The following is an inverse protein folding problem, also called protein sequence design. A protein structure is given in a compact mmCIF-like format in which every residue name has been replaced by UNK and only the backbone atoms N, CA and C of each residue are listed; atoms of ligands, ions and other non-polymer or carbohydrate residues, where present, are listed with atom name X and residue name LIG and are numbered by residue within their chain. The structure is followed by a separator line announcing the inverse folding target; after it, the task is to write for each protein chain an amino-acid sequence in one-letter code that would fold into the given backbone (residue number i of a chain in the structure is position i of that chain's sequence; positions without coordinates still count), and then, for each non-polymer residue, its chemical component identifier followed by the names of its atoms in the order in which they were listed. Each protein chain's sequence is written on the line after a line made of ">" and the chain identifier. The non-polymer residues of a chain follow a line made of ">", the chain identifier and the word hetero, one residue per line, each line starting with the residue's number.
data_IF_341742726187
#
_entry.id   IF_341742726187
#
_cell.length_a   1.000
_cell.length_b   1.000
_cell.length_c   1.000
_cell.angle_alpha   90.00
_cell.angle_beta   90.00
_cell.angle_gamma   90.00
#
_symmetry.space_group_name_H-M   'P 1'
#
loop_
_entity.id
_entity.type
_entity.pdbx_description
1 polymer ?
#
# COMPACT_ATOMS: atom_id res chain seq x y z
N UNK A 1 11.46 -3.48 26.56
CA UNK A 1 11.49 -3.39 24.80
C UNK A 1 9.96 -4.13 24.91
N UNK A 2 9.11 -3.54 23.87
CA UNK A 2 8.04 -4.03 23.72
C UNK A 2 7.73 -5.35 22.85
N UNK A 3 7.26 -6.45 23.12
CA UNK A 3 7.08 -7.51 22.26
C UNK A 3 6.66 -7.21 20.48
N UNK A 4 6.69 -7.70 19.94
CA UNK A 4 6.23 -7.33 18.17
C UNK A 4 4.62 -8.05 18.06
N UNK A 5 4.29 -8.63 18.92
CA UNK A 5 2.66 -8.62 19.00
C UNK A 5 2.22 -7.21 19.41
N UNK A 6 3.03 -6.67 20.75
CA UNK A 6 2.58 -5.55 21.07
C UNK A 6 2.74 -4.15 20.54
N UNK A 7 3.83 -4.12 19.19
CA UNK A 7 4.36 -3.31 18.52
C UNK A 7 3.10 -3.30 17.01
N UNK A 8 2.80 -4.63 16.87
CA UNK A 8 1.44 -4.72 16.04
C UNK A 8 0.07 -3.67 16.70
N UNK A 9 -0.17 -4.22 17.58
CA UNK A 9 -1.12 -4.35 18.48
C UNK A 9 -1.25 -2.64 18.40
N UNK A 10 -0.48 -2.16 18.79
CA UNK A 10 -0.36 -0.67 19.27
C UNK A 10 -0.13 -0.15 17.42
N UNK A 11 0.14 -0.61 16.16
CA UNK A 11 0.28 -0.20 15.04
C UNK A 11 -1.41 0.04 14.58
N UNK A 12 -1.86 -1.53 14.87
CA UNK A 12 -3.31 -1.59 14.71
C UNK A 12 -3.95 -0.72 15.13
N UNK A 13 -4.16 -0.04 16.24
CA UNK A 13 -4.79 0.25 17.09
C UNK A 13 -4.49 2.12 16.50
N UNK A 14 -3.65 2.57 16.09
CA UNK A 14 -3.32 3.99 16.06
C UNK A 14 -2.91 3.99 14.44
N UNK A 15 -2.22 3.55 13.74
CA UNK A 15 -2.67 3.25 11.94
C UNK A 15 -3.82 3.32 11.48
N UNK A 16 -4.55 4.10 10.38
CA UNK A 16 -5.28 4.20 9.58
C UNK A 16 -5.67 2.52 8.78
N UNK A 17 -7.01 1.87 8.85
CA UNK A 17 -6.39 0.78 7.59
C UNK A 17 -6.46 1.42 6.29
N UNK A 18 -5.76 0.88 5.44
CA UNK A 18 -4.85 0.96 4.18
C UNK A 18 -6.49 0.68 3.42
N UNK A 19 -6.18 1.27 2.71
CA UNK A 19 -7.79 1.71 1.26
C UNK A 19 -6.92 0.92 -0.43
N UNK A 20 -7.79 -0.28 -0.51
CA UNK A 20 -7.44 -0.73 -1.24
C UNK A 20 -8.36 -1.14 -2.48
N UNK A 21 -7.79 -1.09 -4.08
CA UNK A 21 -9.04 -0.87 -5.08
C UNK A 21 -8.39 -2.41 -5.66
N UNK A 22 -9.60 -2.86 -6.03
CA UNK A 22 -9.72 -4.28 -6.29
C UNK A 22 -10.44 -5.00 -8.15
N UNK A 23 -9.43 -5.70 -8.33
CA UNK A 23 -10.65 -6.21 -9.49
C UNK A 23 -10.47 -7.67 -9.32
N UNK A 24 -11.46 -8.36 -9.31
CA UNK A 24 -11.59 -10.18 -9.53
C UNK A 24 -12.30 -10.81 -10.44
N UNK A 25 -11.85 -11.88 -10.81
CA UNK A 25 -12.43 -13.12 -11.71
C UNK A 25 -12.39 -14.06 -11.02
N UNK A 26 -14.08 -14.06 -10.45
CA UNK A 26 -14.62 -15.36 -9.58
C UNK A 26 -15.25 -17.12 -10.25
N UNK A 27 -15.22 -17.76 -9.95
CA UNK A 27 -16.33 -18.89 -10.05
C UNK A 27 -16.87 -19.13 -8.98
N UNK A 28 -18.50 -19.31 -9.03
CA UNK A 28 -19.33 -19.69 -8.15
C UNK A 28 -20.25 -20.59 -8.53
N UNK A 29 -20.17 -21.34 -7.39
CA UNK A 29 -21.15 -22.59 -7.17
C UNK A 29 -21.83 -22.87 -5.86
N UNK A 30 -23.40 -22.71 -6.62
CA UNK A 30 -24.31 -22.97 -5.77
C UNK A 30 -24.11 -24.28 -4.48
N UNK A 31 -24.00 -24.04 -3.51
CA UNK A 31 -23.91 -24.96 -2.19
C UNK A 31 -25.56 -25.35 -1.86
N UNK A 32 -25.80 -24.53 -1.32
CA UNK A 32 -27.80 -24.33 -0.71
C UNK A 32 -28.52 -23.41 -0.79
N UNK A 33 -29.53 -23.40 -1.73
CA UNK A 33 -30.71 -22.36 -1.79
C UNK A 33 -30.13 -20.69 -2.21
N UNK A 34 -29.64 -20.08 -0.94
CA UNK A 34 -29.29 -18.70 -0.97
C UNK A 34 -27.91 -18.81 -1.09
N UNK A 35 -27.26 -19.72 -1.12
CA UNK A 35 -25.80 -20.06 -0.10
C UNK A 35 -24.94 -20.45 -1.28
N UNK A 36 -24.01 -19.74 -1.39
CA UNK A 36 -22.76 -20.21 -2.85
C UNK A 36 -21.09 -19.59 -2.39
N UNK A 37 -20.45 -20.51 -2.55
CA UNK A 37 -19.27 -20.56 -2.73
C UNK A 37 -18.76 -19.79 -3.54
N UNK A 38 -17.93 -19.12 -3.46
CA UNK A 38 -17.04 -18.54 -4.69
C UNK A 38 -15.68 -18.73 -4.19
N UNK A 39 -14.72 -18.72 -5.27
CA UNK A 39 -13.48 -18.80 -5.62
C UNK A 39 -12.73 -18.32 -6.84
N UNK A 40 -11.45 -17.27 -6.69
CA UNK A 40 -11.06 -17.41 -7.94
C UNK A 40 -9.74 -16.18 -7.71
N UNK A 41 -9.07 -15.26 -8.62
CA UNK A 41 -8.11 -14.33 -8.50
C UNK A 41 -8.50 -13.32 -8.47
N UNK A 42 -7.86 -12.68 -7.25
CA UNK A 42 -8.38 -11.03 -7.52
C UNK A 42 -6.85 -10.07 -7.42
N UNK A 43 -6.68 -9.20 -8.32
CA UNK A 43 -5.62 -8.46 -8.14
C UNK A 43 -6.07 -7.20 -7.21
N UNK A 44 -5.36 -7.14 -6.56
CA UNK A 44 -5.58 -5.31 -5.52
C UNK A 44 -4.16 -4.39 -5.49
N UNK A 45 -4.78 -3.03 -5.47
CA UNK A 45 -3.64 -2.13 -5.55
C UNK A 45 -3.79 -1.17 -4.35
N UNK A 46 -2.76 -1.11 -3.80
CA UNK A 46 -2.79 -0.43 -2.56
C UNK A 46 -2.00 0.97 -2.57
N UNK A 47 -2.65 2.17 -1.07
CA UNK A 47 -1.93 3.75 -1.66
C UNK A 47 -1.21 3.59 -0.39
N UNK A 48 0.56 3.32 -0.17
CA UNK A 48 -0.02 3.47 1.56
C UNK A 48 0.83 5.07 1.97
N UNK A 49 0.51 5.82 2.12
CA UNK A 49 0.75 6.56 2.53
C UNK A 49 1.71 6.92 3.91
N UNK A 50 2.94 7.39 4.14
CA UNK A 50 3.96 7.61 5.61
C UNK A 50 4.16 8.78 5.90
N UNK A 51 4.38 9.78 6.33
CA UNK A 51 4.73 10.92 6.97
C UNK A 51 6.24 11.28 7.50
N UNK A 52 6.82 11.12 6.44
CA UNK A 52 8.60 11.30 6.59
C UNK A 52 9.03 13.13 7.29
N UNK A 53 9.50 12.06 8.65
CA UNK A 53 10.24 13.89 8.81
C UNK A 53 11.71 13.95 9.17
N UNK A 54 12.62 14.29 8.96
CA UNK A 54 13.69 14.79 9.02
C UNK A 54 14.65 15.47 8.86
N UNK A 55 15.48 16.10 9.33
CA UNK A 55 16.35 17.40 9.43
C UNK A 55 17.30 17.23 8.29
N UNK A 56 17.03 17.76 7.01
CA UNK A 56 17.99 18.16 6.01
C UNK A 56 19.04 19.29 6.17
N UNK A 57 20.14 18.90 5.55
CA UNK A 57 20.90 20.04 5.47
C UNK A 57 21.35 20.42 3.81
N UNK A 58 20.86 21.45 3.94
CA UNK A 58 20.99 22.11 2.97
C UNK A 58 22.46 23.55 2.97
N UNK A 59 23.46 23.27 1.93
CA UNK A 59 24.42 24.41 1.82
C UNK A 59 24.25 25.53 0.95
N UNK A 60 24.04 26.91 1.32
CA UNK A 60 23.71 27.97 0.04
C UNK A 60 24.87 28.67 0.04
N UNK A 61 25.29 29.56 -1.12
CA UNK A 61 26.09 29.55 -1.28
C UNK A 61 25.59 30.95 -1.41
N UNK A 62 26.10 32.47 -0.74
CA UNK A 62 25.63 33.79 -1.29
C UNK A 62 26.99 34.31 -1.78
N UNK A 63 26.83 34.79 -2.89
CA UNK A 63 27.97 35.64 -4.00
C UNK A 63 27.57 37.10 -3.69
N UNK A 64 29.26 37.91 -3.66
CA UNK A 64 29.11 39.24 -3.44
C UNK A 64 28.71 39.83 -2.37
N UNK A 65 28.51 38.98 -1.09
CA UNK A 65 28.12 39.45 0.40
C UNK A 65 29.51 39.83 0.78
N UNK A 66 29.62 41.41 1.28
CA UNK A 66 30.50 42.40 1.93
C UNK A 66 31.00 41.66 3.22
N UNK A 67 32.33 40.51 2.66
CA UNK A 67 33.31 39.99 4.04
C UNK A 67 34.02 41.03 5.43
N UNK A 68 34.33 42.27 4.12
CA UNK A 68 35.12 43.01 5.18
C UNK A 68 34.98 44.33 4.60
N UNK A 69 34.64 45.60 5.30
CA UNK A 69 35.05 47.32 5.16
C UNK A 69 36.68 47.33 5.13
N UNK A 70 37.48 48.32 3.89
CA UNK A 70 38.54 48.69 4.72
C UNK A 70 38.12 50.31 4.10
N UNK A 71 38.47 51.04 5.63
CA UNK A 71 38.04 52.20 5.29
C UNK A 71 39.66 53.06 4.71
N UNK A 72 39.99 53.76 4.14
CA UNK A 72 41.15 54.06 4.26
C UNK A 72 41.23 55.87 4.71
N UNK A 73 42.85 56.42 4.98
CA UNK A 73 42.97 57.63 5.51
C UNK A 73 42.15 58.55 4.84
N UNK A 74 41.49 58.73 4.23
CA UNK A 74 40.48 60.36 3.20
C UNK A 74 39.31 59.11 3.13
N UNK A 75 39.00 58.57 3.82
CA UNK A 75 37.23 58.05 4.09
C UNK A 75 36.66 57.25 2.83
N UNK A 76 37.35 56.97 1.99
CA UNK A 76 36.74 56.00 1.30
C UNK A 76 36.71 54.68 1.63
N UNK A 77 35.71 54.04 1.24
CA UNK A 77 35.13 52.80 1.64
C UNK A 77 35.38 51.57 0.79
N UNK A 78 36.60 50.58 0.76
CA UNK A 78 36.53 50.05 0.07
C UNK A 78 36.03 48.14 0.18
N UNK A 79 34.74 47.72 -0.38
CA UNK A 79 34.58 46.76 -0.07
C UNK A 79 34.50 44.84 -0.51
N UNK A 80 35.41 44.12 0.21
CA UNK A 80 36.00 42.61 0.22
C UNK A 80 35.04 42.10 -0.26
N UNK A 81 34.35 41.42 -1.37
CA UNK A 81 32.98 40.58 -1.90
C UNK A 81 33.40 39.29 -2.04
N UNK A 82 33.49 38.03 -1.18
CA UNK A 82 33.45 36.94 -0.97
C UNK A 82 32.18 36.22 -1.03
N UNK A 83 32.45 34.89 -1.89
CA UNK A 83 31.37 33.64 -1.50
C UNK A 83 31.09 33.44 0.03
N UNK A 84 30.09 33.64 0.21
CA UNK A 84 30.25 32.81 2.17
C UNK A 84 29.10 31.78 1.50
N UNK A 85 29.83 30.55 1.86
CA UNK A 85 29.11 29.21 1.87
C UNK A 85 28.63 28.70 3.55
N UNK A 86 26.87 28.54 3.85
CA UNK A 86 26.26 28.87 5.07
C UNK A 86 25.41 27.13 4.78
N UNK A 87 25.72 26.71 6.04
CA UNK A 87 25.44 25.48 5.80
C UNK A 87 23.79 25.72 7.03
N UNK A 88 22.57 25.25 6.56
CA UNK A 88 21.77 25.34 6.83
C UNK A 88 20.50 24.02 7.31
N UNK A 89 20.02 24.19 8.40
CA UNK A 89 18.94 22.78 8.76
C UNK A 89 17.42 23.01 8.82
N UNK A 90 16.98 22.28 8.18
CA UNK A 90 15.72 22.29 8.10
C UNK A 90 14.68 21.34 8.28
N UNK A 91 13.96 21.57 9.06
CA UNK A 91 13.15 20.59 9.16
C UNK A 91 12.26 20.38 8.09
N UNK A 92 12.54 19.17 7.21
CA UNK A 92 11.50 18.75 6.02
C UNK A 92 10.30 17.77 6.51
N UNK A 93 9.12 18.20 6.28
CA UNK A 93 8.35 17.20 6.96
C UNK A 93 7.57 17.08 4.91
N UNK A 94 7.02 15.73 4.46
CA UNK A 94 6.90 15.30 3.22
C UNK A 94 5.55 14.25 3.64
N UNK A 95 5.01 14.43 2.83
CA UNK A 95 3.55 13.13 3.00
C UNK A 95 4.55 12.90 1.66
N UNK A 96 4.98 11.15 1.58
CA UNK A 96 5.07 10.04 1.02
C UNK A 96 4.01 9.21 0.52
N UNK A 97 3.90 8.98 -0.93
CA UNK A 97 3.03 7.91 -0.99
C UNK A 97 3.80 6.78 -1.59
N UNK A 98 3.35 5.25 -1.48
CA UNK A 98 4.02 4.18 -2.15
C UNK A 98 3.15 3.48 -2.34
N UNK A 99 3.12 2.75 -3.92
CA UNK A 99 2.26 2.07 -4.10
C UNK A 99 2.61 0.46 -4.29
N UNK A 100 1.62 -0.10 -3.28
CA UNK A 100 1.81 -2.01 -3.28
C UNK A 100 0.50 -2.77 -4.65
N UNK A 101 1.36 -3.43 -5.11
CA UNK A 101 0.49 -4.31 -5.92
C UNK A 101 0.28 -5.79 -5.07
N UNK A 102 -0.93 -6.12 -5.52
CA UNK A 102 -1.06 -7.73 -4.50
C UNK A 102 -1.41 -8.69 -5.30
N UNK A 103 -1.54 -9.84 -5.55
CA UNK A 103 -2.47 -11.02 -6.06
C UNK A 103 -2.87 -12.03 -4.16
N UNK A 104 -4.13 -12.57 -5.02
CA UNK A 104 -4.72 -12.73 -3.81
C UNK A 104 -5.86 -13.74 -4.28
N UNK A 105 -5.90 -14.98 -3.51
CA UNK A 105 -6.75 -15.99 -3.71
C UNK A 105 -8.07 -16.10 -2.97
N UNK A 106 -9.07 -15.25 -3.07
CA UNK A 106 -9.62 -15.10 -2.16
C UNK A 106 -11.23 -16.44 -2.72
N UNK A 107 -11.51 -16.47 -1.48
CA UNK A 107 -12.23 -17.78 -1.08
C UNK A 107 -13.58 -17.21 -0.46
N UNK A 108 -14.82 -17.12 -1.03
CA UNK A 108 -15.96 -16.52 -0.30
C UNK A 108 -17.10 -17.94 0.29
N UNK A 109 -17.87 -17.36 1.50
CA UNK A 109 -19.29 -18.14 1.59
C UNK A 109 -20.25 -16.57 1.23
N UNK A 110 -20.82 -16.95 0.15
CA UNK A 110 -21.99 -15.78 -0.12
C UNK A 110 -23.53 -16.04 0.34
N UNK A 111 -24.36 -15.21 0.81
CA UNK A 111 -25.76 -15.16 0.59
C UNK A 111 -26.37 -14.36 -0.70
N UNK A 112 -27.54 -14.87 -0.81
CA UNK A 112 -28.19 -14.08 -2.38
C UNK A 112 -29.29 -13.62 -1.78
N UNK A 113 -29.29 -11.98 -1.71
CA UNK A 113 -30.73 -11.47 -1.61
C UNK A 113 -31.06 -10.99 -2.72
N UNK A 114 -32.13 -11.55 -3.58
CA UNK A 114 -32.98 -11.08 -4.77
C UNK A 114 -33.34 -9.67 -4.89
N UNK A 115 -33.10 -8.46 -5.02
CA UNK A 115 -33.99 -8.15 -5.65
C UNK A 115 -35.06 -8.02 -6.36
N UNK A 116 -33.97 -8.01 -7.55
CA UNK A 116 -35.26 -8.64 -8.94
C UNK A 116 -34.42 -9.78 -9.54
N UNK A 117 -34.72 -9.80 -10.70
CA UNK A 117 -34.32 -11.59 -11.76
C UNK A 117 -33.04 -11.23 -12.25
N UNK A 118 -32.72 -9.51 -12.32
CA UNK A 118 -30.97 -9.42 -12.21
C UNK A 118 -30.26 -8.47 -10.72
N UNK A 119 -30.55 -8.08 -10.28
CA UNK A 119 -29.93 -7.37 -9.05
C UNK A 119 -29.70 -8.30 -8.25
N UNK A 120 -29.11 -8.40 -7.22
CA UNK A 120 -29.17 -8.62 -6.08
C UNK A 120 -27.71 -8.40 -4.89
N UNK A 121 -28.39 -8.33 -3.60
CA UNK A 121 -27.28 -8.11 -2.45
C UNK A 121 -26.47 -9.12 -2.04
N UNK A 122 -25.43 -9.28 -1.45
CA UNK A 122 -24.54 -10.02 -1.53
C UNK A 122 -23.89 -9.79 -0.46
N UNK A 123 -23.94 -10.56 0.90
CA UNK A 123 -22.98 -10.34 1.74
C UNK A 123 -22.49 -11.36 1.87
N UNK A 124 -20.69 -11.51 2.09
CA UNK A 124 -20.03 -12.43 2.22
C UNK A 124 -18.84 -12.52 3.38
N UNK A 125 -18.46 -13.43 3.61
CA UNK A 125 -17.49 -13.70 4.47
C UNK A 125 -16.63 -14.88 3.75
N UNK A 126 -15.16 -15.09 4.26
CA UNK A 126 -14.58 -15.72 3.57
C UNK A 126 -12.48 -15.74 4.18
N UNK A 127 -12.24 -16.33 3.27
CA UNK A 127 -10.97 -15.93 3.40
C UNK A 127 -10.04 -15.13 1.67
N UNK A 128 -8.92 -14.72 2.15
CA UNK A 128 -7.94 -14.60 1.06
C UNK A 128 -6.75 -15.16 1.51
N UNK A 129 -6.39 -15.85 0.66
CA UNK A 129 -4.88 -16.24 0.53
C UNK A 129 -4.09 -14.92 -0.17
N UNK A 130 -3.15 -14.22 0.35
CA UNK A 130 -1.93 -13.32 -0.44
C UNK A 130 -1.46 -13.62 -0.87
N UNK A 131 -0.84 -13.59 -2.05
CA UNK A 131 0.22 -13.96 -2.90
C UNK A 131 0.93 -13.11 -3.60
N UNK A 132 2.05 -12.55 -2.54
CA UNK A 132 3.42 -11.35 -3.15
C UNK A 132 3.83 -11.94 -4.04
N UNK A 133 4.33 -11.05 -5.05
CA UNK A 133 5.11 -10.79 -5.65
C UNK A 133 6.68 -10.11 -5.09
N UNK A 134 7.50 -10.78 -4.34
CA UNK A 134 8.55 -10.07 -3.71
C UNK A 134 9.59 -9.84 -4.61
N UNK A 135 9.66 -8.71 -5.05
CA UNK A 135 10.99 -8.15 -6.18
C UNK A 135 12.51 -8.13 -5.12
N UNK A 136 13.32 -8.91 -5.51
CA UNK A 136 14.51 -8.99 -4.50
C UNK A 136 15.26 -7.84 -5.25
N UNK A 137 15.42 -6.14 -4.97
CA UNK A 137 16.35 -5.97 -5.20
C UNK A 137 16.65 -5.09 -4.41
N UNK A 138 18.44 -5.05 -4.77
CA UNK A 138 19.45 -4.30 -3.88
C UNK A 138 19.46 -2.89 -4.20
N UNK A 139 19.34 -1.87 -3.01
CA UNK A 139 19.62 -0.77 -3.35
C UNK A 139 21.10 -0.75 -3.33
N UNK A 140 21.53 -0.26 -4.74
CA UNK A 140 22.72 -0.55 -5.84
C UNK A 140 23.56 1.25 -4.89
N UNK A 141 24.36 1.16 -4.48
CA UNK A 141 25.29 2.63 -3.73
C UNK A 141 25.76 2.94 -5.40
N UNK A 142 24.94 3.66 -5.93
CA UNK A 142 25.71 4.11 -7.30
C UNK A 142 26.19 5.88 -6.81
N UNK A 143 27.23 6.43 -7.69
CA UNK A 143 27.82 7.18 -7.82
C UNK A 143 27.17 8.65 -8.47
N UNK A 144 26.26 7.82 -9.40
CA UNK A 144 25.28 8.95 -10.27
C UNK A 144 23.51 9.03 -9.74
N UNK A 145 23.30 7.96 -8.94
CA UNK A 145 21.78 7.55 -8.59
C UNK A 145 22.14 7.30 -7.09
N UNK A 146 22.22 7.96 -6.00
CA UNK A 146 22.31 6.96 -4.52
C UNK A 146 21.23 6.17 -4.28
N UNK A 147 20.05 5.95 -5.26
CA UNK A 147 18.84 5.30 -4.39
C UNK A 147 18.67 4.58 -5.97
N UNK A 148 19.63 3.95 -7.19
CA UNK A 148 19.38 3.09 -7.71
C UNK A 148 19.43 1.72 -7.55
N UNK A 149 18.03 1.06 -7.54
CA UNK A 149 18.26 -0.13 -7.30
C UNK A 149 17.99 -1.19 -8.20
N UNK A 150 18.55 -2.28 -7.95
CA UNK A 150 19.27 -3.12 -8.91
C UNK A 150 17.77 -3.79 -9.39
N UNK A 151 18.18 -3.76 -11.20
CA UNK A 151 17.16 -4.61 -11.86
C UNK A 151 15.82 -5.00 -11.02
N UNK A 152 14.93 -3.99 -11.20
CA UNK A 152 13.58 -4.22 -10.65
C UNK A 152 13.28 -5.69 -11.19
N UNK A 153 12.76 -6.77 -10.91
CA UNK A 153 12.03 -7.71 -11.68
C UNK A 153 12.63 -8.53 -12.19
N UNK A 154 14.53 -9.21 -11.71
CA UNK A 154 14.80 -10.87 -11.98
C UNK A 154 14.16 -12.05 -11.30
N UNK A 155 14.13 -11.43 -9.69
CA UNK A 155 13.67 -12.47 -8.77
C UNK A 155 12.12 -12.54 -8.35
N UNK A 156 11.27 -13.11 -8.74
CA UNK A 156 10.07 -13.00 -8.63
C UNK A 156 9.97 -14.51 -7.65
N UNK A 157 9.77 -14.45 -6.21
CA UNK A 157 9.24 -14.83 -5.56
C UNK A 157 8.16 -14.90 -5.17
N UNK A 158 7.32 -15.90 -5.22
CA UNK A 158 5.85 -15.66 -4.48
C UNK A 158 5.81 -17.09 -3.08
N UNK A 159 5.70 -15.89 -2.14
CA UNK A 159 6.09 -16.31 -1.07
C UNK A 159 4.32 -16.47 -0.51
N UNK A 160 3.73 -17.80 0.37
CA UNK A 160 2.17 -17.44 0.75
C UNK A 160 2.52 -16.75 2.20
N UNK A 161 1.74 -15.68 2.25
CA UNK A 161 1.56 -15.03 3.59
C UNK A 161 0.44 -15.17 4.42
N UNK A 162 0.88 -14.83 5.36
CA UNK A 162 -0.65 -15.15 5.99
C UNK A 162 -2.17 -15.21 5.85
N UNK A 163 -2.92 -16.06 5.89
CA UNK A 163 -4.27 -15.66 5.30
C UNK A 163 -5.28 -14.61 6.29
N UNK A 164 -5.99 -13.89 5.21
CA UNK A 164 -6.78 -12.87 5.66
C UNK A 164 -8.23 -13.12 6.50
N UNK A 165 -8.99 -13.00 6.98
CA UNK A 165 -9.83 -12.90 7.04
C UNK A 165 -11.18 -11.73 6.25
N UNK A 166 -11.65 -11.82 5.25
CA UNK A 166 -12.65 -11.36 4.85
C UNK A 166 -13.90 -11.02 5.28
N UNK A 167 -14.65 -10.38 5.13
CA UNK A 167 -15.85 -9.54 4.70
C UNK A 167 -16.44 -8.54 4.30
N UNK A 168 -17.58 -8.64 3.90
CA UNK A 168 -18.12 -7.61 3.32
C UNK A 168 -19.97 -7.74 2.47
N UNK A 169 -20.12 -6.56 1.43
CA UNK A 169 -20.96 -7.01 1.00
C UNK A 169 -21.01 -6.51 -0.47
N UNK A 170 -21.68 -7.48 -1.61
CA UNK A 170 -21.21 -6.54 -2.89
C UNK A 170 -22.48 -6.63 -3.73
N UNK A 171 -23.52 -5.54 -4.13
CA UNK A 171 -24.46 -5.31 -5.21
C UNK A 171 -23.59 -6.24 -6.77
N UNK A 172 -24.80 -7.25 -6.74
CA UNK A 172 -24.29 -7.89 -8.22
C UNK A 172 -25.52 -7.71 -9.38
N UNK A 173 -24.90 -7.51 -10.76
CA UNK A 173 -26.12 -7.15 -11.25
C UNK A 173 -25.56 -8.72 -12.11
N UNK A 174 -26.94 -9.48 -13.25
CA UNK A 174 -26.62 -10.76 -14.13
C UNK A 174 -26.97 -10.67 -15.53
N UNK A 175 -25.54 -10.33 -16.02
CA UNK A 175 -25.09 -9.61 -17.34
C UNK A 175 -25.50 -11.03 -18.38
N UNK A 176 -25.69 -12.45 -18.02
CA UNK A 176 -26.26 -13.55 -18.49
C UNK A 176 -26.56 -14.53 -17.72
N UNK A 177 -26.97 -15.31 -17.92
CA UNK A 177 -27.85 -16.80 -16.80
C UNK A 177 -26.51 -17.13 -16.14
N UNK A 178 -25.01 -16.99 -16.73
CA UNK A 178 -24.01 -17.74 -16.20
C UNK A 178 -23.21 -16.52 -15.64
N UNK A 179 -22.83 -15.48 -16.54
CA UNK A 179 -22.09 -14.46 -15.97
C UNK A 179 -22.65 -13.21 -15.19
N UNK A 180 -21.94 -12.56 -14.45
CA UNK A 180 -22.63 -11.55 -13.54
C UNK A 180 -21.23 -10.88 -13.44
N UNK A 181 -21.62 -9.12 -13.11
CA UNK A 181 -20.90 -8.53 -12.76
C UNK A 181 -21.20 -7.77 -11.65
N UNK A 182 -20.05 -7.81 -10.25
CA UNK A 182 -20.18 -7.33 -8.80
C UNK A 182 -19.32 -6.19 -8.65
N UNK A 183 -19.61 -5.19 -7.58
CA UNK A 183 -19.03 -4.22 -7.45
C UNK A 183 -19.35 -3.67 -5.79
N UNK A 184 -18.76 -3.80 -4.68
CA UNK A 184 -18.98 -4.31 -3.05
C UNK A 184 -17.76 -3.63 -2.72
N UNK A 185 -18.04 -3.63 -1.18
CA UNK A 185 -16.89 -2.96 -0.33
C UNK A 185 -16.93 -4.40 0.46
N UNK A 186 -15.58 -4.40 1.25
CA UNK A 186 -14.84 -5.56 2.23
C UNK A 186 -14.04 -4.82 2.87
N UNK A 187 -13.91 -5.66 3.79
CA UNK A 187 -12.44 -5.42 5.06
C UNK A 187 -11.94 -6.88 4.80
N UNK A 188 -10.53 -6.45 5.10
CA UNK A 188 -9.88 -7.67 5.06
C UNK A 188 -8.93 -7.44 6.40
N UNK A 189 -8.71 -8.88 7.10
CA UNK A 189 -7.89 -8.47 8.72
C UNK A 189 -7.00 -9.50 8.52
N UNK A 190 -5.98 -8.98 8.95
CA UNK A 190 -5.07 -10.53 8.99
C UNK A 190 -5.31 -11.53 10.17
N UNK A 191 -5.35 -12.91 9.85
CA UNK A 191 -4.36 -13.77 10.88
C UNK A 191 -3.71 -13.91 11.56
N UNK A 192 -3.98 -13.46 12.74
CA UNK A 192 -2.87 -13.15 13.84
C UNK A 192 -1.30 -14.21 13.89
N UNK A 193 -1.97 -15.46 13.89
CA UNK A 193 -1.08 -16.57 14.16
C UNK A 193 -0.26 -17.22 12.95
N UNK A 194 -0.37 -16.79 11.47
CA UNK A 194 0.61 -17.63 10.56
C UNK A 194 1.33 -16.96 10.14
N UNK A 195 2.83 -17.32 10.30
CA UNK A 195 4.05 -17.20 10.15
C UNK A 195 4.89 -15.91 9.27
N UNK A 196 4.89 -15.27 9.84
CA UNK A 196 5.84 -13.97 9.66
C UNK A 196 7.17 -14.28 10.18
N UNK A 197 8.26 -15.31 10.05
CA UNK A 197 9.02 -15.70 11.25
C UNK A 197 10.00 -14.74 10.96
N UNK A 198 10.50 -13.90 9.68
CA UNK A 198 11.62 -13.60 8.88
C UNK A 198 11.59 -11.82 8.78
N UNK A 199 10.43 -11.26 8.72
CA UNK A 199 10.41 -9.72 8.73
C UNK A 199 10.26 -9.04 10.46
N UNK A 200 11.06 -8.17 11.08
CA UNK A 200 11.13 -7.57 12.28
C UNK A 200 10.27 -6.37 12.56
N UNK A 201 9.47 -6.28 11.20
CA UNK A 201 8.18 -5.17 11.16
C UNK A 201 7.36 -6.35 10.37
N UNK A 202 5.82 -6.64 11.34
CA UNK A 202 5.23 -6.88 10.37
C UNK A 202 4.37 -5.35 9.89
N UNK A 203 4.16 -5.54 9.15
CA UNK A 203 3.05 -4.87 8.08
C UNK A 203 1.69 -4.77 8.00
N UNK A 204 1.08 -3.87 8.30
CA UNK A 204 -0.36 -3.79 8.04
C UNK A 204 -1.18 -4.06 7.19
N UNK A 205 -1.58 -4.96 7.15
CA UNK A 205 -2.47 -5.84 6.13
C UNK A 205 -4.31 -5.80 6.59
N UNK A 206 -4.45 -5.04 7.56
CA UNK A 206 -5.97 -4.82 7.26
C UNK A 206 -6.54 -3.56 6.76
N UNK A 207 -7.55 -4.01 5.62
CA UNK A 207 -7.60 -2.98 4.62
C UNK A 207 -9.06 -3.00 4.59
N UNK A 208 -9.48 -1.64 4.00
CA UNK A 208 -10.81 -1.33 3.15
C UNK A 208 -10.66 -1.84 1.85
N UNK A 209 -12.04 -2.23 0.96
CA UNK A 209 -10.91 -2.65 -0.07
C UNK A 209 -12.57 -2.14 -0.57
N UNK A 210 -12.46 -1.72 -2.06
CA UNK A 210 -13.60 -1.45 -2.98
C UNK A 210 -13.28 -2.53 -4.18
N UNK A 211 -14.22 -3.65 -4.52
CA UNK A 211 -13.98 -4.53 -5.29
C UNK A 211 -14.98 -4.39 -6.39
N UNK A 212 -14.05 -4.76 -7.51
CA UNK A 212 -14.93 -4.78 -8.72
C UNK A 212 -14.78 -5.94 -9.33
N UNK A 213 -15.46 -6.70 -10.19
CA UNK A 213 -15.38 -7.87 -10.24
C UNK A 213 -16.82 -8.30 -11.26
N UNK A 214 -15.84 -9.80 -12.31
CA UNK A 214 -17.27 -10.88 -12.74
C UNK A 214 -16.82 -11.78 -12.37
N UNK A 215 -17.82 -13.03 -12.37
CA UNK A 215 -17.75 -14.15 -11.36
C UNK A 215 -18.95 -14.79 -12.68
N UNK A 216 -18.57 -16.21 -13.05
CA UNK A 216 -19.35 -17.33 -13.68
C UNK A 216 -19.97 -18.31 -12.79
N UNK A 217 -21.21 -18.45 -12.96
CA UNK A 217 -21.79 -19.51 -11.97
C UNK A 217 -21.53 -21.09 -12.55
N UNK A 218 -21.00 -21.59 -11.97
CA UNK A 218 -21.08 -23.07 -12.27
C UNK A 218 -22.09 -23.65 -12.12
N UNK A 219 -22.72 -24.40 -13.30
CA UNK A 219 -23.59 -25.60 -13.41
C UNK A 219 -23.27 -26.37 -11.75
#
# INVERSE_FOLDING_TARGET
>A
MKSESELLSERQNTEKAIDLISIQCLAQHKIYHHVSLRAGFEWSHATIGFHQQFKDTVKTNFHGQIIREKINAQSVSSYDTGTISVTQYRNVNRNHYNHRTQFNIPIYLTYQFLLNTRWTIQPHIGIGIPVYQSFNGRVIDSKQDPLALSEYGKNVTFLPVSCSYRYGMAVVYGIKDDLNLNIGLSRNNEFQSWGDRDHSIREKHGSFQIQFGIFYKLK
#
